data_IF_029379499499
#
_entry.id   IF_029379499499
#
_cell.length_a   1.000
_cell.length_b   1.000
_cell.length_c   1.000
_cell.angle_alpha   90.00
_cell.angle_beta   90.00
_cell.angle_gamma   90.00
#
_symmetry.space_group_name_H-M   'P 1'
#
loop_
_entity.id
_entity.type
_entity.pdbx_description
1 polymer ?
#
# COMPACT_ATOMS: atom_id res chain seq x y z
N UNK A 1 2.54 -3.28 12.13
CA UNK A 1 0.99 -4.01 11.30
C UNK A 1 1.72 -4.34 9.77
N UNK A 2 1.08 -5.45 9.91
CA UNK A 2 1.54 -6.78 8.52
C UNK A 2 0.62 -7.68 7.94
N UNK A 3 -0.03 -7.90 7.43
CA UNK A 3 -0.13 -9.21 6.57
C UNK A 3 0.47 -9.77 5.68
N UNK A 4 0.67 -10.91 6.32
CA UNK A 4 2.06 -12.42 5.49
C UNK A 4 1.30 -12.60 4.11
N UNK A 5 1.73 -11.90 2.76
CA UNK A 5 1.58 -12.74 1.86
C UNK A 5 2.77 -14.06 1.62
N UNK A 6 2.46 -15.39 1.74
CA UNK A 6 2.95 -16.12 1.93
C UNK A 6 3.97 -16.46 0.94
N UNK A 7 5.39 -16.66 1.07
CA UNK A 7 6.28 -16.99 0.03
C UNK A 7 6.66 -15.55 -0.52
N UNK A 8 6.18 -14.88 -0.29
CA UNK A 8 6.85 -13.23 -1.10
C UNK A 8 7.48 -12.07 0.30
N UNK A 9 7.25 -12.50 1.44
CA UNK A 9 7.92 -11.87 2.61
C UNK A 9 9.00 -12.38 2.76
N UNK A 10 10.06 -12.75 2.23
CA UNK A 10 10.93 -13.37 3.12
C UNK A 10 11.44 -13.02 3.85
N UNK A 11 12.08 -11.77 4.25
CA UNK A 11 12.48 -11.06 4.90
C UNK A 11 12.03 -10.58 6.36
N UNK A 12 10.53 -10.17 6.17
CA UNK A 12 9.62 -10.01 7.09
C UNK A 12 9.56 -11.56 7.96
N UNK A 13 9.09 -12.28 7.02
CA UNK A 13 8.86 -13.50 7.83
C UNK A 13 9.80 -14.14 8.55
N UNK A 14 11.36 -14.15 8.36
CA UNK A 14 12.35 -14.36 9.47
C UNK A 14 12.29 -13.39 10.46
N UNK A 15 12.03 -12.25 10.05
CA UNK A 15 11.48 -11.35 11.32
C UNK A 15 10.80 -11.89 12.15
N UNK A 16 9.31 -12.49 11.94
CA UNK A 16 8.30 -12.91 12.82
C UNK A 16 8.59 -14.37 13.18
N UNK A 17 9.14 -15.02 12.34
CA UNK A 17 9.38 -16.80 12.72
C UNK A 17 10.49 -16.96 13.68
N UNK A 18 11.49 -16.24 13.57
CA UNK A 18 13.24 -16.23 13.73
C UNK A 18 13.74 -15.05 14.63
N UNK A 19 12.58 -13.96 14.54
CA UNK A 19 13.68 -12.90 15.45
C UNK A 19 15.07 -12.12 15.03
N UNK A 20 15.42 -12.44 13.26
CA UNK A 20 16.05 -12.45 12.91
C UNK A 20 15.73 -10.97 11.64
N UNK A 21 16.43 -9.86 11.93
CA UNK A 21 17.93 -9.53 12.46
C UNK A 21 17.17 -9.28 14.12
N UNK A 22 16.12 -9.35 14.14
CA UNK A 22 15.47 -8.56 15.66
C UNK A 22 13.75 -8.99 15.39
N UNK A 23 13.36 -9.18 16.41
CA UNK A 23 11.73 -8.77 16.78
C UNK A 23 11.35 -7.71 16.71
N UNK A 24 10.13 -8.23 16.21
CA UNK A 24 9.23 -7.06 15.50
C UNK A 24 8.24 -7.14 15.86
N UNK A 25 7.57 -6.39 16.85
CA UNK A 25 5.97 -5.80 17.15
C UNK A 25 4.81 -6.12 16.04
N UNK A 26 4.24 -7.16 16.30
CA UNK A 26 3.19 -7.25 14.86
C UNK A 26 1.59 -7.32 15.48
N UNK A 27 1.09 -6.58 14.59
CA UNK A 27 0.10 -6.64 14.76
C UNK A 27 -1.03 -6.88 13.83
N UNK A 28 -1.31 -8.34 13.99
CA UNK A 28 -1.98 -8.65 12.16
C UNK A 28 -3.35 -8.89 12.17
N UNK A 29 -3.78 -8.39 11.00
CA UNK A 29 -5.39 -8.10 10.73
C UNK A 29 -5.29 -8.61 9.28
N UNK A 30 -6.59 -9.10 8.95
CA UNK A 30 -6.88 -9.40 7.43
C UNK A 30 -6.75 -8.47 6.03
N UNK A 31 -6.53 -8.84 4.90
CA UNK A 31 -6.75 -7.32 4.36
C UNK A 31 -8.23 -6.85 4.35
N UNK A 32 -8.97 -7.69 4.65
CA UNK A 32 -10.37 -6.87 4.57
C UNK A 32 -10.39 -5.86 5.88
N UNK A 33 -9.67 -6.50 7.12
CA UNK A 33 -9.64 -5.65 8.07
C UNK A 33 -9.07 -4.64 8.40
N UNK A 34 -7.65 -4.59 7.40
CA UNK A 34 -6.99 -3.31 7.08
C UNK A 34 -7.95 -2.30 6.71
N UNK A 35 -8.60 -2.56 5.27
CA UNK A 35 -9.25 -1.84 4.66
C UNK A 35 -10.74 -1.35 5.42
N UNK A 36 -11.19 -1.71 6.43
CA UNK A 36 -12.11 -1.70 7.52
C UNK A 36 -11.15 -0.26 8.54
N UNK A 37 -10.26 -0.31 8.92
CA UNK A 37 -9.53 0.34 9.74
C UNK A 37 -9.19 2.03 9.13
N UNK A 38 -8.77 1.77 7.76
CA UNK A 38 -8.50 2.74 6.90
C UNK A 38 -10.30 3.32 6.86
N UNK A 39 -11.07 3.00 6.57
CA UNK A 39 -12.27 3.38 6.27
C UNK A 39 -12.95 4.06 7.59
N UNK A 40 -12.57 2.99 8.63
CA UNK A 40 -12.94 4.01 9.80
C UNK A 40 -12.25 5.11 9.84
N UNK A 41 -11.77 5.18 9.61
CA UNK A 41 -10.18 6.56 9.79
C UNK A 41 -10.93 7.54 8.78
N UNK A 42 -10.88 7.26 7.70
CA UNK A 42 -11.52 8.10 6.81
C UNK A 42 -12.96 8.51 7.22
N UNK A 43 -13.96 7.92 7.69
CA UNK A 43 -15.13 8.42 8.38
C UNK A 43 -15.20 9.08 9.76
N UNK A 44 -13.90 9.11 10.56
CA UNK A 44 -13.53 9.50 11.52
C UNK A 44 -14.28 8.96 13.24
N UNK A 45 -14.84 7.73 12.75
CA UNK A 45 -14.96 6.89 13.73
C UNK A 45 -14.73 6.19 14.42
N UNK A 46 -14.12 5.92 16.02
CA UNK A 46 -13.14 4.92 16.47
C UNK A 46 -13.03 3.45 15.89
N UNK A 47 -14.19 2.83 15.32
CA UNK A 47 -13.55 1.66 14.95
C UNK A 47 -15.23 1.42 13.69
N UNK A 48 -15.09 -0.05 13.48
CA UNK A 48 -16.39 -0.31 12.39
C UNK A 48 -16.30 -1.94 12.89
N UNK A 49 -17.38 -1.96 13.13
CA UNK A 49 -18.00 -3.72 13.30
C UNK A 49 -18.14 -4.24 11.91
N UNK A 50 -17.41 -5.87 12.66
CA UNK A 50 -17.59 -6.63 10.87
C UNK A 50 -17.73 -8.41 11.92
N UNK A 51 -18.23 -9.17 10.54
CA UNK A 51 -18.01 -10.19 11.37
C UNK A 51 -17.03 -11.12 10.58
N UNK A 52 -16.00 -10.66 9.92
CA UNK A 52 -14.97 -11.29 8.88
C UNK A 52 -14.07 -11.76 10.01
N UNK A 53 -13.95 -11.71 11.23
CA UNK A 53 -12.89 -12.40 12.79
C UNK A 53 -13.63 -13.10 13.73
N UNK A 54 -14.92 -13.61 13.43
CA UNK A 54 -15.82 -14.18 14.54
C UNK A 54 -15.20 -15.46 13.99
N UNK A 55 -14.99 -16.93 15.06
CA UNK A 55 -14.70 -17.71 14.92
C UNK A 55 -13.12 -18.15 14.31
N UNK A 56 -12.56 -17.07 14.44
CA UNK A 56 -10.66 -17.20 13.95
C UNK A 56 -10.24 -16.61 15.24
N UNK A 57 -8.87 -16.88 14.85
CA UNK A 57 -7.99 -17.00 16.02
C UNK A 57 -7.15 -15.61 16.17
N UNK A 58 -7.37 -14.51 15.43
CA UNK A 58 -7.26 -13.03 15.34
C UNK A 58 -7.94 -12.37 16.54
N UNK A 59 -8.86 -12.30 16.89
CA UNK A 59 -9.19 -12.08 18.06
C UNK A 59 -8.38 -12.31 19.66
N UNK A 60 -8.18 -14.05 19.77
CA UNK A 60 -7.14 -13.94 20.00
C UNK A 60 -5.71 -13.54 20.38
N UNK A 61 -5.28 -13.68 19.08
CA UNK A 61 -3.43 -13.15 18.95
C UNK A 61 -3.51 -11.33 18.87
N UNK A 62 -4.49 -10.76 18.77
CA UNK A 62 -4.50 -9.71 18.67
C UNK A 62 -5.57 -8.91 19.29
N UNK A 63 -5.39 -8.32 20.69
CA UNK A 63 -6.11 -7.86 21.68
C UNK A 63 -6.82 -6.57 20.73
N UNK A 64 -6.76 -6.13 20.24
CA UNK A 64 -6.88 -4.80 19.99
C UNK A 64 -8.22 -5.09 18.87
N UNK A 65 -8.57 -6.21 18.85
CA UNK A 65 -9.96 -7.02 17.73
C UNK A 65 -10.64 -7.13 19.01
N UNK A 66 -11.90 -6.39 19.56
CA UNK A 66 -12.36 -7.04 20.35
C UNK A 66 -14.04 -7.38 19.72
N UNK A 67 -14.76 -8.36 20.68
CA UNK A 67 -15.66 -8.35 20.18
C UNK A 67 -17.16 -8.16 21.59
N UNK A 68 -18.10 -7.36 20.70
CA UNK A 68 -19.74 -7.09 21.26
C UNK A 68 -20.76 -7.92 20.77
N UNK A 69 -21.84 -7.44 21.28
CA UNK A 69 -23.36 -7.56 21.05
C UNK A 69 -23.76 -6.61 20.15
N UNK A 70 -24.22 -6.95 19.03
CA UNK A 70 -24.74 -5.45 18.03
C UNK A 70 -25.78 -5.17 18.80
N UNK A 71 -26.26 -3.40 19.16
CA UNK A 71 -27.34 -3.04 19.91
C UNK A 71 -28.85 -3.39 19.97
N UNK A 72 -28.80 -3.24 18.07
CA UNK A 72 -30.26 -3.48 17.69
C UNK A 72 -30.12 -4.70 16.89
N UNK A 73 -29.13 -5.82 17.08
CA UNK A 73 -29.77 -7.32 15.84
C UNK A 73 -29.34 -8.26 17.84
N UNK A 74 -28.27 -7.65 18.44
CA UNK A 74 -28.35 -8.97 19.59
C UNK A 74 -27.07 -9.98 18.76
N UNK A 75 -26.44 -9.70 17.80
CA UNK A 75 -25.54 -10.72 16.78
C UNK A 75 -24.11 -10.26 17.43
N UNK A 76 -23.26 -11.14 17.54
CA UNK A 76 -21.67 -11.04 17.56
C UNK A 76 -21.10 -10.15 16.50
N UNK A 77 -20.48 -9.50 16.97
CA UNK A 77 -19.71 -8.61 15.95
C UNK A 77 -18.12 -8.70 16.75
N UNK A 78 -17.16 -8.78 15.98
CA UNK A 78 -16.02 -8.27 16.37
C UNK A 78 -16.05 -6.45 15.81
N UNK A 79 -15.16 -6.00 16.51
CA UNK A 79 -14.58 -4.64 16.50
C UNK A 79 -13.25 -4.45 15.53
N UNK A 80 -12.87 -3.38 14.90
CA UNK A 80 -11.91 -3.24 14.44
C UNK A 80 -11.41 -1.26 14.29
N UNK A 81 -10.44 -1.29 15.25
CA UNK A 81 -10.10 0.07 14.94
C UNK A 81 -9.78 0.54 14.18
N UNK A 82 -10.10 2.09 14.65
CA UNK A 82 -9.48 2.97 12.83
C UNK A 82 -8.01 3.08 13.04
N UNK A 83 -7.33 3.25 11.82
CA UNK A 83 -6.30 3.16 11.32
C UNK A 83 -6.43 4.79 11.23
N UNK A 84 -5.03 5.45 11.25
CA UNK A 84 -5.21 7.05 11.27
C UNK A 84 -3.54 7.55 10.88
N UNK A 85 -3.06 7.08 9.69
CA UNK A 85 -1.92 7.29 9.58
C UNK A 85 -1.37 8.60 9.28
N UNK A 86 0.21 8.95 10.06
CA UNK A 86 0.37 10.49 10.05
C UNK A 86 0.50 10.57 8.44
N UNK A 87 1.59 9.99 7.81
CA UNK A 87 1.84 10.37 6.36
C UNK A 87 0.92 8.99 5.47
N UNK A 88 0.56 9.11 4.44
CA UNK A 88 -0.06 8.15 3.53
C UNK A 88 1.04 8.45 1.90
N UNK A 89 1.50 7.24 1.19
CA UNK A 89 2.81 7.56 0.30
C UNK A 89 0.96 6.64 -0.48
N UNK A 90 0.78 7.29 -1.98
CA UNK A 90 0.07 6.90 -2.66
C UNK A 90 0.67 7.05 -3.89
N UNK A 91 0.14 5.92 -5.25
CA UNK A 91 0.84 6.41 -6.20
C UNK A 91 -0.67 5.76 -7.36
N UNK A 92 -0.29 6.46 -8.18
CA UNK A 92 -1.88 6.77 -9.31
C UNK A 92 -1.43 6.43 -10.30
N UNK A 93 -2.11 6.57 -11.51
CA UNK A 93 -2.17 6.52 -12.80
C UNK A 93 -2.05 7.68 -13.82
N UNK A 94 -2.44 8.69 -12.97
CA UNK A 94 -2.46 9.97 -13.29
C UNK A 94 -3.03 11.34 -12.27
N UNK A 95 -2.27 12.36 -12.22
CA UNK A 95 -3.15 13.20 -11.14
C UNK A 95 -2.75 14.77 -11.75
N UNK A 96 -3.91 15.38 -11.59
CA UNK A 96 -3.44 17.34 -11.74
C UNK A 96 -2.58 17.76 -10.85
N UNK A 97 -2.30 19.04 -10.94
CA UNK A 97 -1.22 19.81 -9.67
C UNK A 97 -1.80 20.10 -8.45
N UNK A 98 -3.19 19.67 -8.18
CA UNK A 98 -3.82 19.82 -7.27
C UNK A 98 -4.33 18.67 -6.40
N UNK A 99 -3.56 17.52 -6.46
CA UNK A 99 -3.51 16.48 -5.95
C UNK A 99 -5.31 15.81 -6.21
N UNK A 100 -5.71 16.01 -7.71
CA UNK A 100 -6.66 14.66 -7.52
C UNK A 100 -6.19 13.70 -8.67
N UNK A 101 -6.16 12.43 -7.95
CA UNK A 101 -5.54 11.48 -8.22
C UNK A 101 -6.40 10.78 -9.02
N UNK A 102 -6.13 9.96 -10.53
CA UNK A 102 -7.20 8.77 -11.03
C UNK A 102 -6.15 7.60 -10.80
N UNK A 103 -6.91 6.60 -10.75
CA UNK A 103 -6.85 5.06 -11.23
C UNK A 103 -7.92 4.54 -12.22
N UNK A 104 -7.02 4.01 -13.37
CA UNK A 104 -7.36 2.83 -14.36
C UNK A 104 -7.41 1.86 -13.86
N UNK A 105 -7.40 1.25 -12.88
CA UNK A 105 -7.90 -0.02 -12.49
C UNK A 105 -8.37 -0.07 -10.90
N UNK A 106 -7.55 -1.30 -10.16
CA UNK A 106 -8.28 -1.45 -8.24
C UNK A 106 -7.48 -0.67 -7.45
N UNK A 107 -8.12 0.34 -7.35
CA UNK A 107 -7.24 1.55 -5.78
C UNK A 107 -6.73 1.08 -4.59
N UNK A 108 -7.65 -0.56 -4.70
CA UNK A 108 -7.53 -0.97 -2.87
C UNK A 108 -7.88 -0.31 -1.87
N UNK A 109 -7.33 0.18 -1.03
CA UNK A 109 -7.74 0.94 0.22
C UNK A 109 -7.43 2.60 -0.55
N UNK A 110 -6.52 3.22 -1.10
CA UNK A 110 -5.82 4.08 -1.63
C UNK A 110 -6.81 5.68 -0.97
N UNK A 111 -8.55 5.19 -1.57
CA UNK A 111 -8.71 6.50 -1.11
C UNK A 111 -9.18 6.63 0.15
N UNK A 112 -9.37 5.68 1.25
CA UNK A 112 -9.69 5.94 2.36
C UNK A 112 -8.23 5.71 3.20
N UNK A 113 -7.37 5.45 2.57
CA UNK A 113 -5.57 5.70 3.37
C UNK A 113 -5.45 7.30 3.15
N UNK A 114 -5.91 7.77 1.90
CA UNK A 114 -6.06 9.56 1.65
C UNK A 114 -6.53 9.81 2.92
N UNK A 115 -7.49 9.46 3.21
CA UNK A 115 -9.21 10.40 4.06
C UNK A 115 -8.35 10.35 5.53
N UNK A 116 -7.93 9.12 5.74
CA UNK A 116 -7.70 8.85 6.99
C UNK A 116 -5.92 9.16 7.27
N UNK A 117 -5.73 10.01 6.32
CA UNK A 117 -3.93 10.45 6.95
C UNK A 117 -4.13 11.53 7.34
N UNK A 118 -2.92 12.16 8.58
CA UNK A 118 -2.78 13.67 8.43
C UNK A 118 -2.36 14.17 7.45
N UNK A 119 -1.14 13.72 6.55
CA UNK A 119 -0.82 14.30 5.30
C UNK A 119 -0.77 12.70 4.35
N UNK A 120 -1.05 13.29 3.07
CA UNK A 120 -0.51 12.69 2.08
C UNK A 120 0.41 12.66 0.71
N UNK A 121 0.47 12.02 0.19
CA UNK A 121 1.95 12.61 -0.45
C UNK A 121 1.44 11.47 -1.81
N UNK A 122 0.90 12.36 -2.93
CA UNK A 122 0.75 11.59 -4.14
C UNK A 122 1.91 11.52 -5.13
N UNK A 123 1.88 10.20 -5.67
CA UNK A 123 3.04 10.23 -6.78
C UNK A 123 1.73 9.67 -8.21
N UNK A 124 1.95 10.18 -9.08
CA UNK A 124 1.83 9.56 -10.48
C UNK A 124 2.57 9.18 -11.76
N UNK A 125 1.77 8.23 -12.15
CA UNK A 125 2.89 8.22 -13.36
C UNK A 125 2.78 9.34 -14.51
N UNK A 126 1.80 10.13 -14.34
CA UNK A 126 1.70 11.45 -15.22
C UNK A 126 1.34 12.42 -14.61
N UNK A 127 1.93 13.73 -15.03
CA UNK A 127 0.97 14.59 -14.38
C UNK A 127 -0.09 15.55 -15.65
N UNK A 128 -1.06 15.33 -15.48
CA UNK A 128 -1.81 16.15 -16.48
C UNK A 128 -2.66 16.96 -16.25
N UNK A 129 -2.71 17.98 -17.53
CA UNK A 129 -3.91 18.94 -17.17
C UNK A 129 -5.46 18.71 -16.09
N UNK A 130 -5.37 20.34 -15.40
CA UNK A 130 -6.98 19.69 -14.53
C UNK A 130 -8.24 19.37 -15.51
N UNK A 131 -8.08 20.04 -16.69
CA UNK A 131 -9.18 19.86 -18.04
C UNK A 131 -9.50 18.74 -17.99
N UNK A 132 -8.51 17.70 -18.38
CA UNK A 132 -8.25 15.97 -18.55
C UNK A 132 -8.69 15.14 -16.97
N UNK A 133 -8.92 15.76 -16.00
CA UNK A 133 -9.17 14.96 -14.62
C UNK A 133 -11.31 15.61 -14.66
N UNK A 134 -11.00 16.63 -15.07
CA UNK A 134 -12.68 17.07 -14.92
C UNK A 134 -13.41 16.01 -15.97
N UNK A 135 -12.50 15.57 -17.04
CA UNK A 135 -13.41 15.06 -18.29
C UNK A 135 -14.02 13.28 -17.85
N UNK A 136 -13.34 12.82 -16.99
CA UNK A 136 -13.41 11.88 -16.43
C UNK A 136 -13.30 11.68 -15.01
N UNK A 137 -14.45 12.88 -13.94
CA UNK A 137 -14.45 12.80 -12.44
C UNK A 137 -14.86 11.47 -12.05
N UNK A 138 -15.43 10.41 -12.59
CA UNK A 138 -15.57 8.95 -11.69
C UNK A 138 -14.30 8.32 -11.70
N UNK A 139 -13.27 8.30 -12.02
CA UNK A 139 -12.07 7.82 -11.85
C UNK A 139 -11.29 8.52 -11.30
N UNK A 140 -11.47 9.66 -10.12
CA UNK A 140 -11.29 10.55 -9.22
C UNK A 140 -11.08 9.54 -7.82
N UNK A 141 -10.20 9.08 -7.60
CA UNK A 141 -10.35 7.84 -5.97
C UNK A 141 -9.47 8.60 -5.12
N UNK A 142 -8.76 9.84 -5.37
CA UNK A 142 -7.89 10.54 -4.65
C UNK A 142 -8.48 12.07 -4.68
N UNK A 143 -9.16 12.75 -4.05
CA UNK A 143 -9.57 14.24 -3.78
C UNK A 143 -8.62 14.99 -3.55
N UNK A 144 -8.16 16.34 -4.64
CA UNK A 144 -7.05 16.77 -3.85
C UNK A 144 -6.98 17.38 -2.72
N UNK A 145 -8.21 17.64 -2.45
CA UNK A 145 -8.32 17.85 -0.61
C UNK A 145 -7.65 17.68 0.49
N UNK A 146 -7.33 16.00 -0.06
CA UNK A 146 -6.89 15.17 0.90
C UNK A 146 -5.26 15.43 0.43
N UNK A 147 -4.81 15.84 -0.56
CA UNK A 147 -3.05 15.63 -0.76
C UNK A 147 -2.81 16.98 -0.72
N UNK A 148 -1.43 16.80 0.13
CA UNK A 148 -0.59 18.33 0.68
C UNK A 148 0.75 18.32 -0.77
N UNK A 149 1.01 16.81 -0.91
CA UNK A 149 1.48 17.05 -2.52
C UNK A 149 1.65 16.66 -3.45
N UNK A 150 1.90 16.89 -4.68
CA UNK A 150 2.27 15.86 -6.37
C UNK A 150 3.01 15.87 -6.57
N UNK A 151 3.58 14.33 -6.92
CA UNK A 151 4.93 14.21 -8.10
C UNK A 151 4.73 13.44 -8.91
N UNK A 152 5.28 13.43 -10.14
CA UNK A 152 5.54 12.61 -11.32
C UNK A 152 6.40 11.84 -10.89
N UNK A 153 5.90 10.61 -10.74
CA UNK A 153 7.30 9.16 -10.87
C UNK A 153 6.57 8.42 -11.16
N UNK A 154 7.14 7.96 -12.94
CA UNK A 154 6.56 7.41 -13.66
C UNK A 154 7.41 5.76 -13.41
N UNK A 155 6.71 4.97 -13.92
CA UNK A 155 7.08 3.74 -13.43
C UNK A 155 7.34 3.48 -11.51
N UNK A 156 6.67 4.09 -10.86
CA UNK A 156 7.00 3.87 -9.41
C UNK A 156 6.06 2.54 -8.88
N UNK A 157 5.24 2.23 -9.77
CA UNK A 157 5.05 0.52 -9.04
C UNK A 157 5.84 -0.51 -9.65
N UNK A 158 7.06 -0.10 -10.05
CA UNK A 158 7.46 -1.04 -10.59
C UNK A 158 8.45 -2.06 -9.70
N UNK A 159 8.64 -3.30 -9.46
CA UNK A 159 7.87 -4.47 -10.20
C UNK A 159 6.64 -4.89 -10.74
N UNK A 160 6.23 -3.94 -10.03
CA UNK A 160 4.55 -4.56 -9.97
C UNK A 160 3.77 -3.79 -11.35
N UNK A 161 2.69 -3.64 -11.38
CA UNK A 161 1.80 -3.29 -12.73
C UNK A 161 1.42 -2.12 -12.14
N UNK A 162 1.20 -1.11 -13.68
CA UNK A 162 0.14 0.12 -13.29
C UNK A 162 -1.22 -0.21 -14.45
N UNK A 163 -1.92 -0.30 -13.62
CA UNK A 163 -2.96 -0.80 -14.76
C UNK A 163 -3.38 -0.18 -16.05
N UNK A 164 -3.35 -0.33 -17.35
CA UNK A 164 -2.85 0.33 -18.70
C UNK A 164 -1.59 1.20 -19.30
N UNK A 165 -1.32 1.31 -17.99
CA UNK A 165 0.46 1.99 -18.18
C UNK A 165 1.22 0.71 -18.56
N UNK A 166 1.67 -0.23 -17.61
CA UNK A 166 2.39 -1.27 -17.57
C UNK A 166 2.27 -2.66 -16.55
N UNK A 167 2.77 -3.66 -17.00
CA UNK A 167 2.56 -5.10 -16.16
C UNK A 167 3.70 -5.29 -15.82
N UNK A 168 3.50 -6.38 -14.65
CA UNK A 168 4.05 -7.00 -13.83
C UNK A 168 5.63 -7.44 -14.47
N UNK A 169 6.72 -7.26 -13.84
CA UNK A 169 8.09 -7.21 -13.98
C UNK A 169 7.91 -8.53 -13.55
N UNK A 170 7.58 -9.88 -13.55
CA UNK A 170 8.03 -11.10 -13.53
C UNK A 170 9.26 -11.37 -13.16
N UNK A 171 10.18 -11.66 -14.67
CA UNK A 171 11.65 -11.71 -14.22
C UNK A 171 12.79 -10.99 -13.37
N UNK A 172 12.34 -9.73 -12.81
CA UNK A 172 13.23 -8.20 -11.96
C UNK A 172 12.56 -8.70 -10.69
N UNK A 173 11.24 -9.19 -10.40
CA UNK A 173 10.82 -9.56 -8.91
C UNK A 173 11.12 -10.75 -8.69
N UNK A 174 11.59 -11.72 -9.62
CA UNK A 174 12.12 -13.09 -9.44
C UNK A 174 13.42 -13.07 -9.39
N UNK A 175 14.31 -11.92 -9.95
CA UNK A 175 15.46 -12.21 -9.19
C UNK A 175 16.02 -10.92 -8.03
N UNK A 176 14.53 -10.53 -7.36
CA UNK A 176 14.63 -9.72 -6.13
C UNK A 176 14.38 -10.48 -5.33
N UNK A 177 13.58 -11.59 -5.07
CA UNK A 177 13.61 -12.69 -4.06
C UNK A 177 14.20 -13.85 -4.24
N UNK A 178 15.31 -13.82 -5.01
CA UNK A 178 16.23 -14.87 -4.69
C UNK A 178 17.53 -14.17 -4.32
N UNK A 179 17.49 -12.59 -4.78
CA UNK A 179 18.94 -12.15 -3.68
C UNK A 179 18.08 -12.00 -2.04
N UNK A 180 16.86 -11.67 -2.24
CA UNK A 180 16.08 -11.75 -0.63
C UNK A 180 16.39 -12.78 0.40
N UNK A 181 16.77 -13.81 -0.13
CA UNK A 181 16.59 -15.39 0.44
C UNK A 181 18.32 -14.93 1.49
N UNK A 182 19.20 -14.50 0.92
CA UNK A 182 20.15 -14.25 1.94
C UNK A 182 20.67 -12.60 2.37
N UNK A 183 21.40 -12.50 3.44
CA UNK A 183 21.55 -11.14 3.98
C UNK A 183 22.39 -10.44 2.78
N UNK A 184 23.25 -11.20 2.22
CA UNK A 184 24.25 -10.89 1.54
C UNK A 184 24.04 -10.60 0.19
N UNK A 185 22.87 -11.26 -0.45
CA UNK A 185 22.06 -10.41 -1.51
C UNK A 185 20.85 -9.50 -1.60
N UNK A 186 20.50 -9.54 -0.05
CA UNK A 186 20.14 -8.44 -0.10
C UNK A 186 20.57 -7.24 0.25
N UNK A 187 21.97 -6.92 1.14
CA UNK A 187 22.46 -5.82 1.12
C UNK A 187 23.50 -5.62 -0.20
N UNK A 188 23.59 -6.43 -1.34
CA UNK A 188 24.06 -6.14 -2.57
C UNK A 188 22.86 -5.58 -3.68
N UNK A 189 21.59 -6.14 -3.26
CA UNK A 189 20.90 -5.64 -4.09
C UNK A 189 20.12 -4.40 -3.36
N UNK A 190 20.16 -4.21 -2.13
CA UNK A 190 20.06 -2.30 -2.10
C UNK A 190 20.74 -1.75 -2.55
N UNK A 191 21.88 -1.94 -2.20
CA UNK A 191 23.18 -1.05 -2.54
C UNK A 191 23.12 -0.82 -4.10
N UNK A 192 22.48 -1.76 -4.74
CA UNK A 192 22.11 -1.60 -6.62
C UNK A 192 20.91 -0.64 -6.41
N UNK A 193 20.09 -1.07 -5.91
CA UNK A 193 18.86 -0.12 -6.26
C UNK A 193 17.99 0.67 -5.94
N UNK A 194 19.09 1.09 -4.14
CA UNK A 194 18.16 1.42 -3.18
C UNK A 194 18.95 2.80 -2.98
N UNK A 195 20.57 2.42 -2.22
CA UNK A 195 21.38 3.12 -1.43
C UNK A 195 22.31 3.06 -2.47
N UNK A 196 22.67 3.00 -3.80
CA UNK A 196 23.87 3.18 -4.61
C UNK A 196 23.14 4.01 -5.98
N UNK A 197 22.21 4.71 -5.79
CA UNK A 197 21.17 5.53 -6.67
C UNK A 197 21.08 7.19 -5.97
N UNK A 198 21.15 8.08 -6.82
CA UNK A 198 21.59 9.53 -6.19
C UNK A 198 19.89 9.75 -6.89
N UNK A 199 19.02 9.40 -7.80
CA UNK A 199 17.31 9.87 -8.06
C UNK A 199 16.99 8.97 -8.77
N UNK A 200 15.72 9.15 -8.80
CA UNK A 200 14.45 7.70 -10.24
C UNK A 200 15.11 7.60 -11.20
N UNK A 201 15.48 8.76 -11.61
CA UNK A 201 16.30 8.55 -13.34
C UNK A 201 17.49 7.63 -13.21
N UNK A 202 18.16 7.38 -12.24
CA UNK A 202 19.36 6.77 -12.07
C UNK A 202 18.69 5.14 -11.64
N UNK A 203 17.97 5.34 -10.65
CA UNK A 203 16.83 3.66 -10.36
C UNK A 203 16.46 3.62 -12.09
N UNK A 204 15.78 4.38 -12.69
CA UNK A 204 15.57 3.49 -14.20
C UNK A 204 16.53 3.06 -14.80
N UNK A 205 17.68 3.66 -15.24
CA UNK A 205 18.59 3.09 -15.44
C UNK A 205 19.36 1.94 -15.47
N UNK A 206 19.19 2.00 -14.28
CA UNK A 206 19.91 0.64 -13.48
C UNK A 206 18.83 -0.47 -13.70
N UNK A 207 17.41 -0.37 -13.63
CA UNK A 207 16.41 -1.40 -14.19
C UNK A 207 16.66 -1.51 -15.63
N UNK A 208 16.90 -0.39 -16.36
CA UNK A 208 17.21 -0.76 -17.88
C UNK A 208 15.90 -0.48 -18.81
N UNK A 209 15.82 0.51 -19.54
CA UNK A 209 14.91 1.24 -20.17
C UNK A 209 14.56 0.44 -21.36
N UNK A 210 15.25 -0.36 -21.91
CA UNK A 210 14.74 -1.31 -22.87
C UNK A 210 13.76 -2.67 -22.02
N UNK A 211 14.13 -2.92 -21.10
CA UNK A 211 13.19 -3.38 -19.87
C UNK A 211 11.77 -3.04 -19.64
N UNK A 212 12.23 -1.77 -19.07
CA UNK A 212 10.87 -1.09 -18.73
C UNK A 212 10.00 -0.63 -20.23
N UNK A 213 10.26 -0.28 -21.50
CA UNK A 213 9.56 -0.38 -22.21
C UNK A 213 8.90 -1.29 -23.12
N UNK A 214 9.25 -2.44 -22.63
CA UNK A 214 8.81 -3.80 -22.79
C UNK A 214 7.37 -3.93 -22.00
N UNK A 215 7.07 -4.02 -20.86
CA UNK A 215 6.70 -3.97 -19.85
C UNK A 215 5.09 -3.38 -20.68
#
# INVERSE_FOLDING_TARGET
IAYAVAGLGYNFRRCVEQKVPREIELEEYSNYGMSLRFLAGAMGVPFLPTKSFLGSDFAKYNSRIQEMEAPYTGEKVSLVPAAQPDVALIHCSRADRFGNGQYFGISASAENIARAAKHTILTCEKLVDQELIRKTPNLTIVPGYTVDAVCEVPFASHPWNMAYDYIYDLPFHSQQMKAFKTREGFEIWMERYCYGVEDWNEYLREVGFERLMKL
#
